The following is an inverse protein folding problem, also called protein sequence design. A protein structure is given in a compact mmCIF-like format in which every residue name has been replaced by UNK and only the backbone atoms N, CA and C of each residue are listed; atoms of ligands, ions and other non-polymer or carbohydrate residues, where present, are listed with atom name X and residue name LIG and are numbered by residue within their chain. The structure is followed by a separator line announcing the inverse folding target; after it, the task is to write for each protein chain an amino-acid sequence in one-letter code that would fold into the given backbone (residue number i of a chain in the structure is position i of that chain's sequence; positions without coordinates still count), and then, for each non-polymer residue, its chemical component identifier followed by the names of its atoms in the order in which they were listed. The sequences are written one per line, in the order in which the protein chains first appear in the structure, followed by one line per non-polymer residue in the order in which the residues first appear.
data_IF_524569778160
#
_entry.id   IF_524569778160
#
_cell.length_a   1.000
_cell.length_b   1.000
_cell.length_c   1.000
_cell.angle_alpha   90.00
_cell.angle_beta   90.00
_cell.angle_gamma   90.00
#
_symmetry.space_group_name_H-M   'P 1'
#
loop_
_entity.id
_entity.type
_entity.pdbx_description
1 polymer ?
#
# COMPACT_ATOMS: atom_id res chain seq x y z
N UNK A 1 24.78 7.03 12.09
CA UNK A 1 24.83 7.25 10.71
C UNK A 1 24.70 6.33 9.87
N UNK A 2 23.44 6.36 9.16
CA UNK A 2 22.81 5.26 7.96
C UNK A 2 23.37 5.44 6.52
N UNK A 3 24.34 4.33 6.42
CA UNK A 3 25.19 4.70 4.79
C UNK A 3 24.01 4.91 3.81
N UNK A 4 24.14 6.08 3.55
CA UNK A 4 23.08 6.30 2.64
C UNK A 4 23.66 6.77 1.37
N UNK A 5 24.56 5.75 0.60
CA UNK A 5 25.00 6.01 -1.00
C UNK A 5 25.16 4.20 -1.27
N UNK A 6 23.93 4.01 -1.46
CA UNK A 6 23.52 2.70 -2.56
C UNK A 6 22.97 2.90 -3.42
N UNK A 7 23.26 2.97 -5.01
CA UNK A 7 22.30 3.16 -5.62
C UNK A 7 21.75 1.91 -5.70
N UNK A 8 20.04 2.09 -5.89
CA UNK A 8 19.33 0.90 -5.76
C UNK A 8 19.43 0.61 -7.41
N UNK A 9 20.65 -0.62 -7.69
CA UNK A 9 20.35 -1.26 -8.80
C UNK A 9 18.79 -2.03 -9.00
N UNK A 10 18.71 -1.94 -10.28
CA UNK A 10 17.49 -2.86 -10.54
C UNK A 10 17.96 -4.39 -10.56
N UNK A 11 17.87 -4.60 -8.70
CA UNK A 11 18.54 -6.26 -8.34
C UNK A 11 17.19 -6.84 -8.88
N UNK A 12 16.82 -8.16 -9.64
CA UNK A 12 15.12 -9.22 -9.88
C UNK A 12 14.65 -9.04 -8.12
N UNK A 13 13.67 -9.24 -7.97
CA UNK A 13 12.59 -8.81 -6.78
C UNK A 13 13.58 -10.15 -5.80
N UNK A 14 13.42 -9.66 -5.04
CA UNK A 14 14.07 -10.87 -3.99
C UNK A 14 13.01 -11.88 -3.56
N UNK A 15 13.23 -12.98 -3.69
CA UNK A 15 12.05 -14.05 -3.27
C UNK A 15 12.22 -14.65 -1.80
N UNK A 16 11.06 -14.61 -1.23
CA UNK A 16 10.98 -15.60 0.31
C UNK A 16 11.47 -17.16 0.56
N UNK A 17 11.18 -17.87 -0.74
CA UNK A 17 11.02 -19.41 -0.63
C UNK A 17 9.19 -19.74 -0.72
N UNK A 18 8.50 -18.93 -0.06
CA UNK A 18 7.35 -19.53 0.19
C UNK A 18 6.88 -19.30 -1.26
N UNK A 19 5.27 -19.73 -1.10
CA UNK A 19 4.67 -19.63 -2.39
C UNK A 19 3.38 -19.32 -2.34
N UNK A 20 2.59 -18.24 -3.02
CA UNK A 20 0.99 -17.29 -2.94
C UNK A 20 0.89 -18.39 -4.08
N UNK A 21 -0.75 -18.82 -3.61
CA UNK A 21 -1.69 -19.95 -3.98
C UNK A 21 -3.50 -19.42 -4.18
N UNK A 22 -3.86 -19.03 -5.26
CA UNK A 22 -4.64 -18.31 -5.85
C UNK A 22 -5.82 -19.49 -6.11
N UNK A 23 -6.93 -19.39 -5.33
CA UNK A 23 -8.31 -19.85 -5.45
C UNK A 23 -9.42 -19.29 -6.45
N UNK A 24 -10.18 -19.94 -6.88
CA UNK A 24 -11.30 -19.45 -7.48
C UNK A 24 -12.14 -18.65 -6.63
N UNK A 25 -12.68 -17.67 -6.93
CA UNK A 25 -13.95 -16.88 -6.46
C UNK A 25 -14.92 -17.46 -5.99
N UNK A 26 -15.11 -18.80 -5.93
CA UNK A 26 -16.49 -19.84 -5.87
C UNK A 26 -16.23 -20.50 -5.05
N UNK A 27 -14.51 -21.17 -4.78
CA UNK A 27 -14.15 -22.43 -3.90
C UNK A 27 -14.72 -21.96 -2.74
N UNK A 28 -14.98 -22.96 -1.88
CA UNK A 28 -15.46 -23.04 -0.68
C UNK A 28 -14.16 -23.62 0.28
N UNK A 29 -14.09 -23.23 1.24
CA UNK A 29 -13.66 -23.24 2.60
C UNK A 29 -12.61 -25.10 2.51
N UNK A 30 -13.57 -25.94 2.19
CA UNK A 30 -12.97 -27.36 2.51
C UNK A 30 -12.54 -28.00 1.00
N UNK A 31 -12.65 -27.30 -0.32
CA UNK A 31 -11.99 -27.45 -1.72
C UNK A 31 -10.81 -26.77 -1.61
N UNK A 32 -10.54 -25.67 -0.42
CA UNK A 32 -8.95 -25.11 -0.67
C UNK A 32 -8.19 -25.52 0.00
N UNK A 33 -8.70 -26.35 1.53
CA UNK A 33 -8.07 -26.80 2.19
C UNK A 33 -7.87 -28.30 1.46
N UNK A 34 -8.65 -29.21 1.01
CA UNK A 34 -8.25 -30.01 0.05
C UNK A 34 -7.04 -30.18 -0.78
N UNK A 35 -7.20 -28.72 -2.07
CA UNK A 35 -6.48 -28.67 -2.53
C UNK A 35 -5.00 -28.47 -1.82
N UNK A 36 -5.03 -27.99 -0.91
CA UNK A 36 -3.41 -27.93 -0.13
C UNK A 36 -3.10 -28.87 0.50
N UNK A 37 -3.70 -29.99 1.13
CA UNK A 37 -3.66 -30.99 1.93
C UNK A 37 -3.41 -32.05 0.55
N UNK A 38 -3.56 -32.18 -0.80
CA UNK A 38 -2.97 -32.91 -1.44
C UNK A 38 -1.70 -32.74 -2.12
N UNK A 39 -1.13 -31.54 -1.98
CA UNK A 39 0.53 -31.46 -2.25
C UNK A 39 1.00 -32.00 -0.74
N UNK A 40 1.99 -33.33 -1.42
CA UNK A 40 3.06 -33.90 -0.40
C UNK A 40 3.79 -33.11 0.21
N UNK A 41 3.54 -33.10 1.62
CA UNK A 41 4.14 -32.50 2.65
C UNK A 41 3.88 -30.93 2.55
N UNK A 42 2.36 -30.96 2.78
CA UNK A 42 1.40 -30.38 3.32
C UNK A 42 0.82 -30.99 4.19
N UNK A 43 0.99 -31.25 5.97
CA UNK A 43 0.26 -31.80 6.59
C UNK A 43 -0.52 -30.68 7.49
N UNK A 44 -0.48 -29.38 7.43
CA UNK A 44 -0.78 -28.57 8.36
C UNK A 44 -1.42 -27.32 7.80
N UNK A 45 -2.96 -27.36 7.66
CA UNK A 45 -3.21 -25.93 6.89
C UNK A 45 -3.86 -25.18 7.94
N UNK A 46 -3.16 -23.69 8.00
CA UNK A 46 -4.08 -23.10 8.97
C UNK A 46 -4.97 -22.36 8.28
N UNK A 47 -6.31 -21.51 8.87
CA UNK A 47 -7.21 -20.31 7.70
C UNK A 47 -7.49 -19.45 9.18
N UNK A 48 -7.86 -18.15 8.32
CA UNK A 48 -7.65 -17.24 8.99
C UNK A 48 -9.27 -16.94 9.70
N UNK A 49 -10.30 -17.89 9.02
CA UNK A 49 -11.99 -18.70 9.35
C UNK A 49 -11.44 -18.82 11.19
N UNK A 50 -10.38 -19.86 11.47
CA UNK A 50 -10.19 -20.41 12.81
C UNK A 50 -10.08 -19.19 13.74
N UNK A 51 -9.71 -18.29 12.94
CA UNK A 51 -8.77 -17.02 13.97
C UNK A 51 -9.76 -15.90 14.70
N UNK A 52 -10.31 -15.29 15.59
CA UNK A 52 -11.15 -14.46 15.69
C UNK A 52 -10.18 -13.10 15.12
N UNK A 53 -11.11 -12.27 14.68
CA UNK A 53 -10.54 -10.79 14.64
C UNK A 53 -9.23 -10.02 14.96
N UNK A 54 -8.79 -10.87 16.78
CA UNK A 54 -8.46 -10.25 17.35
C UNK A 54 -6.53 -11.09 17.31
N UNK A 55 -6.68 -12.15 16.70
CA UNK A 55 -5.66 -13.32 17.30
C UNK A 55 -4.77 -13.88 15.96
N UNK A 56 -5.24 -13.05 14.46
CA UNK A 56 -4.26 -13.41 13.41
C UNK A 56 -3.01 -11.97 13.31
N UNK A 57 -1.97 -13.51 14.19
CA UNK A 57 -0.42 -12.57 14.26
C UNK A 57 0.22 -13.65 13.36
N UNK A 58 1.59 -13.04 13.15
CA UNK A 58 2.50 -13.32 12.30
C UNK A 58 3.08 -14.84 12.83
N UNK A 59 2.81 -15.32 13.71
CA UNK A 59 2.70 -16.50 14.82
C UNK A 59 2.44 -17.87 13.84
N UNK A 60 1.29 -17.68 13.05
CA UNK A 60 0.69 -18.47 12.14
C UNK A 60 1.27 -18.94 11.07
N UNK A 61 1.41 -17.89 10.70
CA UNK A 61 2.99 -18.20 9.08
C UNK A 61 3.98 -18.89 9.66
N UNK A 62 4.30 -19.35 11.12
CA UNK A 62 5.14 -20.25 11.55
C UNK A 62 5.00 -21.33 11.94
N UNK A 63 3.90 -21.28 12.04
CA UNK A 63 3.42 -22.95 12.87
C UNK A 63 2.43 -23.95 11.85
N UNK A 64 2.13 -22.76 10.38
CA UNK A 64 1.18 -24.24 9.61
C UNK A 64 2.44 -23.90 8.85
N UNK A 65 2.20 -25.20 7.65
CA UNK A 65 2.90 -25.43 6.18
C UNK A 65 2.29 -24.35 5.41
N UNK A 66 1.30 -24.30 5.55
CA UNK A 66 -0.01 -23.51 4.62
C UNK A 66 -0.76 -23.14 5.42
N UNK A 67 -1.17 -21.63 5.31
CA UNK A 67 -2.08 -20.67 5.91
C UNK A 67 -3.06 -20.11 4.83
N UNK A 68 -4.60 -20.04 5.13
CA UNK A 68 -5.55 -19.80 3.90
C UNK A 68 -5.85 -18.32 4.34
N UNK A 69 -6.12 -17.29 3.98
CA UNK A 69 -6.47 -15.89 3.83
C UNK A 69 -8.28 -16.28 3.65
N UNK A 70 -9.04 -16.33 4.09
CA UNK A 70 -10.76 -16.70 3.44
C UNK A 70 -11.10 -15.92 2.59
N UNK A 71 -10.83 -14.39 3.37
CA UNK A 71 -11.76 -13.52 2.36
C UNK A 71 -11.29 -13.19 1.28
N UNK A 72 -9.48 -13.09 1.01
CA UNK A 72 -8.99 -13.71 0.16
C UNK A 72 -8.51 -13.88 -0.65
N UNK A 73 -9.12 -15.61 -0.68
CA UNK A 73 -9.18 -16.27 -1.13
C UNK A 73 -7.58 -16.81 -1.79
N UNK A 74 -6.84 -16.39 -0.64
CA UNK A 74 -5.12 -16.78 -1.21
C UNK A 74 -5.39 -17.82 0.10
N UNK A 75 -3.84 -18.45 -0.51
CA UNK A 75 -2.80 -18.80 0.73
C UNK A 75 -1.72 -18.66 0.73
N UNK A 76 -0.82 -18.91 1.28
CA UNK A 76 0.84 -18.72 1.16
C UNK A 76 1.15 -20.04 2.19
N UNK A 77 1.77 -20.84 1.70
CA UNK A 77 2.46 -22.34 1.88
C UNK A 77 4.39 -22.37 1.89
N UNK A 78 4.69 -22.49 2.51
CA UNK A 78 5.98 -22.77 2.91
C UNK A 78 6.57 -24.43 2.53
N UNK A 79 6.70 -24.73 1.40
CA UNK A 79 6.89 -25.28 0.35
C UNK A 79 8.66 -25.79 -0.53
N UNK A 80 9.47 -26.86 0.55
CA UNK A 80 10.23 -27.34 0.36
C UNK A 80 10.70 -27.90 -1.86
N UNK A 81 11.62 -28.35 -2.23
CA UNK A 81 11.47 -28.42 -3.57
C UNK A 81 10.62 -29.90 -4.25
N UNK A 82 10.64 -30.51 -3.16
CA UNK A 82 9.77 -31.87 -3.78
C UNK A 82 8.35 -31.62 -3.43
N UNK A 83 7.94 -30.60 -2.53
CA UNK A 83 6.21 -30.51 -2.21
C UNK A 83 6.27 -29.13 -3.60
N UNK A 84 6.95 -28.41 -3.85
CA UNK A 84 7.33 -27.40 -5.34
C UNK A 84 6.46 -28.02 -6.27
N UNK A 85 7.02 -29.20 -6.61
CA UNK A 85 6.98 -30.38 -7.74
C UNK A 85 5.46 -30.38 -7.36
N UNK A 86 4.89 -31.01 -6.51
CA UNK A 86 3.96 -31.53 -6.15
C UNK A 86 2.92 -30.54 -6.16
N UNK A 87 3.05 -29.31 -6.16
CA UNK A 87 2.32 -27.91 -6.19
C UNK A 87 1.90 -27.96 -7.34
N UNK A 88 2.90 -27.60 -7.87
CA UNK A 88 2.67 -27.30 -9.67
C UNK A 88 1.78 -28.32 -10.31
N UNK A 89 2.17 -29.55 -9.96
CA UNK A 89 1.16 -30.65 -10.61
C UNK A 89 -0.35 -30.80 -10.31
N UNK A 90 -0.44 -30.45 -9.14
CA UNK A 90 -1.96 -30.53 -7.95
C UNK A 90 -2.09 -29.42 -9.07
N UNK A 91 -2.00 -28.38 -9.48
CA UNK A 91 -2.50 -26.56 -9.32
C UNK A 91 -2.92 -27.00 -11.36
N UNK A 92 -2.03 -27.91 -12.01
CA UNK A 92 -2.38 -28.23 -13.29
C UNK A 92 -3.87 -29.17 -13.44
N UNK A 93 -4.09 -29.70 -12.54
CA UNK A 93 -5.04 -31.00 -12.15
C UNK A 93 -6.78 -30.14 -11.71
N UNK A 94 -6.16 -29.35 -10.34
CA UNK A 94 -7.03 -29.15 -10.05
C UNK A 94 -7.72 -27.70 -9.91
N UNK A 95 -9.10 -27.49 -10.45
CA UNK A 95 -9.39 -26.18 -11.45
C UNK A 95 -9.43 -25.29 -9.90
N UNK A 96 -9.62 -25.50 -9.03
CA UNK A 96 -9.69 -24.60 -7.46
C UNK A 96 -8.63 -23.83 -7.70
N UNK A 97 -6.99 -24.32 -8.06
CA UNK A 97 -6.32 -23.31 -8.10
C UNK A 97 -5.89 -22.58 -9.26
N UNK A 98 -5.98 -21.24 -8.95
CA UNK A 98 -6.28 -20.23 -10.43
C UNK A 98 -4.31 -19.75 -10.56
N UNK A 99 -3.55 -19.78 -9.42
CA UNK A 99 -2.27 -19.44 -9.76
C UNK A 99 -1.87 -20.22 -8.78
N UNK A 100 -0.03 -20.47 -9.06
CA UNK A 100 1.02 -20.63 -8.07
C UNK A 100 2.10 -19.99 -8.27
N UNK A 101 2.43 -18.91 -7.57
CA UNK A 101 3.36 -18.08 -8.03
C UNK A 101 4.03 -17.64 -6.58
N UNK A 102 5.77 -17.25 -6.56
CA UNK A 102 6.56 -16.78 -5.38
C UNK A 102 5.99 -15.55 -4.93
N UNK A 103 6.28 -16.01 -3.32
CA UNK A 103 6.28 -14.67 -2.48
C UNK A 103 7.49 -13.79 -2.89
N UNK A 104 7.36 -12.73 -2.82
CA UNK A 104 8.24 -11.66 -3.04
C UNK A 104 8.84 -10.64 -1.83
N UNK A 105 9.57 -10.74 -0.86
CA UNK A 105 10.42 -9.06 0.17
C UNK A 105 9.52 -8.24 -0.96
N UNK A 106 8.92 -7.44 -0.09
CA UNK A 106 8.67 -5.94 -0.23
C UNK A 106 9.32 -5.04 0.15
N UNK A 107 9.66 -3.80 0.14
CA UNK A 107 10.02 -2.47 0.93
C UNK A 107 8.98 -1.35 0.86
N UNK A 108 9.50 -0.47 2.10
CA UNK A 108 9.02 0.96 2.03
C UNK A 108 9.53 1.34 0.22
N UNK A 109 9.15 2.34 -0.31
CA UNK A 109 9.41 2.87 -1.73
C UNK A 109 9.49 4.58 -0.90
N UNK A 110 10.82 4.61 -0.56
CA UNK A 110 11.43 6.22 -0.13
C UNK A 110 12.84 6.39 -1.35
N UNK A 111 13.08 7.75 -1.77
CA UNK A 111 14.71 8.03 -2.53
C UNK A 111 14.47 9.34 -1.91
N UNK A 112 15.95 9.58 -1.64
CA UNK A 112 16.94 10.95 -2.13
C UNK A 112 16.78 11.72 -3.08
N UNK A 113 15.86 12.22 -3.46
CA UNK A 113 15.73 13.19 -4.78
C UNK A 113 15.30 14.43 -3.78
N UNK A 114 15.79 15.45 -4.27
CA UNK A 114 15.54 16.88 -3.73
C UNK A 114 15.39 17.70 -5.24
N UNK A 115 14.37 18.59 -5.20
CA UNK A 115 14.02 19.30 -6.43
C UNK A 115 14.55 20.95 -6.49
N UNK A 116 15.28 21.33 -7.86
CA UNK A 116 16.03 22.71 -7.83
C UNK A 116 14.58 23.39 -7.71
N UNK A 117 14.24 24.10 -7.14
CA UNK A 117 12.94 24.58 -6.83
C UNK A 117 12.04 25.76 -7.14
N UNK A 118 10.92 25.69 -7.71
CA UNK A 118 10.44 27.26 -8.32
C UNK A 118 9.02 27.46 -8.01
N UNK A 119 8.34 26.71 -8.01
CA UNK A 119 6.77 27.25 -7.64
C UNK A 119 5.89 27.21 -6.43
N UNK A 120 5.73 25.35 -6.05
CA UNK A 120 4.91 25.40 -5.03
C UNK A 120 5.67 24.92 -4.01
N UNK A 121 5.51 25.80 -2.52
CA UNK A 121 6.50 25.59 -0.93
C UNK A 121 5.39 25.16 -0.17
N UNK A 122 6.38 24.80 0.89
CA UNK A 122 5.38 24.60 1.99
C UNK A 122 4.95 26.26 2.85
N UNK A 123 4.47 25.99 3.22
CA UNK A 123 3.60 27.58 3.49
C UNK A 123 3.84 27.51 5.20
N UNK A 124 3.36 29.14 5.43
CA UNK A 124 2.97 28.57 7.29
C UNK A 124 2.02 28.38 7.85
N UNK A 125 1.00 27.87 6.56
CA UNK A 125 -0.43 27.55 7.07
C UNK A 125 -0.32 26.12 6.56
N UNK A 126 0.16 25.53 5.36
CA UNK A 126 -0.10 24.15 4.94
C UNK A 126 1.19 23.54 4.10
N UNK A 127 1.71 22.75 3.85
CA UNK A 127 2.29 22.22 3.28
C UNK A 127 2.44 22.22 1.38
N UNK A 128 3.25 22.28 0.55
CA UNK A 128 2.80 22.66 -0.78
C UNK A 128 1.67 20.99 -1.15
N UNK A 129 2.37 19.93 -0.90
CA UNK A 129 1.40 18.63 -1.54
C UNK A 129 -0.27 19.09 -1.02
N UNK A 130 -0.51 19.63 0.18
CA UNK A 130 -2.09 20.23 0.52
C UNK A 130 -3.08 21.41 -0.28
N UNK A 131 -1.47 22.26 -0.57
CA UNK A 131 -1.59 23.38 -2.30
C UNK A 131 -2.60 22.88 -2.94
N UNK A 132 -1.40 21.58 -3.70
CA UNK A 132 -1.74 21.70 -5.07
C UNK A 132 -2.48 20.55 -5.59
N UNK A 133 -2.92 20.03 -4.05
CA UNK A 133 -4.31 18.90 -4.56
C UNK A 133 -5.44 19.71 -3.46
N UNK A 134 -5.73 21.41 -3.32
CA UNK A 134 -6.65 21.67 -3.10
C UNK A 134 -7.55 21.28 -1.79
N UNK A 135 -6.86 20.90 -0.72
CA UNK A 135 -7.00 20.15 1.04
C UNK A 135 -7.72 21.33 0.92
N UNK A 136 -6.63 22.48 1.20
CA UNK A 136 -6.47 23.70 2.14
C UNK A 136 -7.99 24.29 1.87
N UNK A 137 -8.62 24.43 0.97
CA UNK A 137 -10.13 25.00 0.75
C UNK A 137 -11.47 23.82 0.91
N UNK A 138 -11.09 22.65 0.48
CA UNK A 138 -11.82 21.20 1.38
C UNK A 138 -12.71 21.75 2.60
N UNK A 139 -13.84 21.59 2.69
CA UNK A 139 -14.65 21.55 4.21
C UNK A 139 -14.46 20.45 4.60
N UNK A 140 -14.42 18.96 3.95
CA UNK A 140 -14.43 18.14 4.35
C UNK A 140 -13.22 17.70 5.45
N UNK A 141 -13.11 16.90 5.85
CA UNK A 141 -11.96 16.09 6.75
C UNK A 141 -11.90 14.51 7.01
N UNK A 142 -12.73 14.22 6.29
CA UNK A 142 -13.00 12.75 6.38
C UNK A 142 -13.35 11.92 7.31
N UNK A 143 -14.26 12.65 8.34
CA UNK A 143 -15.11 12.05 9.52
C UNK A 143 -15.90 11.33 9.00
N UNK A 144 -15.63 9.91 9.71
CA UNK A 144 -16.79 8.85 9.18
C UNK A 144 -16.11 7.88 8.73
N UNK A 145 -15.01 7.71 7.98
CA UNK A 145 -14.03 7.42 7.29
C UNK A 145 -13.08 6.35 7.72
N UNK A 146 -12.81 5.13 7.40
CA UNK A 146 -11.75 4.41 7.87
C UNK A 146 -10.66 4.38 7.04
N UNK A 147 -9.58 4.65 7.36
CA UNK A 147 -8.45 4.61 6.55
C UNK A 147 -7.28 3.73 6.91
N UNK A 148 -6.74 2.81 6.22
CA UNK A 148 -5.66 1.60 6.38
C UNK A 148 -4.85 2.18 6.14
N UNK A 149 -3.64 2.31 6.96
CA UNK A 149 -2.48 2.52 6.41
C UNK A 149 -1.06 1.10 6.51
N UNK A 150 -0.53 0.80 5.81
CA UNK A 150 0.05 -0.80 5.85
C UNK A 150 1.21 -0.49 5.58
N UNK A 151 2.26 -0.60 6.61
CA UNK A 151 3.77 -0.05 6.38
C UNK A 151 4.26 -0.11 7.29
N UNK A 152 5.61 0.43 7.72
CA UNK A 152 6.51 0.08 9.29
C UNK A 152 5.78 0.41 10.51
N UNK A 153 5.09 0.84 10.61
CA UNK A 153 3.86 1.08 11.52
C UNK A 153 3.52 2.37 12.07
N UNK A 154 3.63 2.63 13.49
CA UNK A 154 3.52 4.52 13.53
C UNK A 154 3.45 4.59 14.78
N UNK A 155 4.61 5.60 14.95
CA UNK A 155 4.91 6.32 16.70
C UNK A 155 3.73 6.41 17.24
N UNK A 156 2.83 5.74 18.10
CA UNK A 156 1.81 5.99 18.86
C UNK A 156 1.98 7.16 20.12
N UNK A 157 2.94 7.55 20.49
CA UNK A 157 3.38 8.65 21.26
C UNK A 157 3.81 10.01 20.37
N UNK A 158 3.44 9.98 19.23
CA UNK A 158 3.45 11.78 18.29
C UNK A 158 2.60 12.63 18.87
N UNK A 159 2.98 13.70 19.43
CA UNK A 159 2.07 14.35 20.00
C UNK A 159 1.19 15.60 18.92
N UNK A 160 1.24 15.13 17.76
CA UNK A 160 0.25 15.58 17.27
C UNK A 160 -1.14 14.58 16.69
N UNK A 161 -1.28 13.36 16.99
CA UNK A 161 -1.85 12.56 17.47
C UNK A 161 -2.06 12.16 18.08
N UNK A 162 -2.44 13.12 19.80
CA UNK A 162 -2.74 12.75 21.19
C UNK A 162 -4.07 12.85 21.36
N UNK A 163 -4.71 11.87 21.49
CA UNK A 163 -6.21 11.69 21.78
C UNK A 163 -7.17 11.47 20.69
N UNK A 164 -5.99 11.19 19.48
CA UNK A 164 -7.14 9.98 18.59
C UNK A 164 -7.08 8.50 18.93
N UNK A 165 -8.15 8.23 18.91
CA UNK A 165 -8.59 6.88 18.69
C UNK A 165 -7.78 6.13 17.42
N UNK A 166 -6.65 5.39 17.51
CA UNK A 166 -6.24 4.80 16.74
C UNK A 166 -5.89 3.03 16.66
N UNK A 167 -6.74 2.15 15.69
CA UNK A 167 -6.50 0.88 15.76
C UNK A 167 -5.18 0.58 15.35
N UNK A 168 -4.32 -0.31 15.81
CA UNK A 168 -3.57 -0.98 14.97
C UNK A 168 -2.95 -2.12 15.34
N UNK A 169 -2.18 -2.71 14.43
CA UNK A 169 -1.72 -4.19 14.78
C UNK A 169 -0.34 -4.40 13.85
N UNK A 170 0.83 -5.05 14.73
CA UNK A 170 1.70 -5.71 13.87
C UNK A 170 1.51 -7.43 12.97
N UNK A 171 1.73 -7.34 11.86
CA UNK A 171 2.34 -8.31 10.68
C UNK A 171 3.54 -8.56 11.26
N UNK A 172 4.35 -8.24 11.51
CA UNK A 172 5.82 -8.45 11.49
C UNK A 172 6.07 -9.04 12.48
N UNK A 173 6.68 -10.23 12.56
CA UNK A 173 7.10 -11.57 13.84
C UNK A 173 8.01 -10.63 14.53
N UNK A 174 7.52 -10.94 16.02
CA UNK A 174 8.95 -10.19 16.80
C UNK A 174 8.92 -8.62 17.14
N UNK A 175 8.22 -8.26 16.12
CA UNK A 175 7.85 -6.66 16.17
C UNK A 175 6.43 -5.95 16.68
N UNK A 176 6.60 -4.94 17.59
CA UNK A 176 5.25 -4.49 17.85
C UNK A 176 4.95 -3.67 16.84
N UNK A 177 3.62 -2.54 16.73
CA UNK A 177 3.23 -1.68 16.33
C UNK A 177 4.22 -0.24 16.14
N UNK A 178 5.09 -0.18 17.05
CA UNK A 178 5.80 0.96 16.69
C UNK A 178 6.63 1.09 15.92
N UNK A 179 6.87 2.55 15.29
CA UNK A 179 8.00 2.79 14.16
C UNK A 179 9.30 3.02 14.27
N UNK A 180 9.60 1.94 14.19
CA UNK A 180 11.08 2.48 14.49
C UNK A 180 12.17 2.83 13.03
N UNK A 181 10.77 2.48 11.82
CA UNK A 181 11.99 3.03 10.61
C UNK A 181 11.45 4.71 10.42
N UNK A 182 10.24 5.07 10.44
CA UNK A 182 9.80 6.06 10.20
C UNK A 182 8.84 6.68 9.11
N UNK A 183 8.88 5.75 8.20
CA UNK A 183 8.33 5.93 6.64
C UNK A 183 6.70 5.77 7.09
N UNK A 184 6.51 4.94 8.49
CA UNK A 184 4.71 4.66 7.68
C UNK A 184 4.14 5.25 8.78
N UNK A 185 4.81 6.41 10.06
CA UNK A 185 4.42 7.59 10.54
C UNK A 185 4.30 8.41 9.26
N UNK A 186 5.16 8.66 8.55
CA UNK A 186 5.00 9.70 7.83
C UNK A 186 4.12 9.57 7.14
N UNK A 187 3.75 8.11 6.36
CA UNK A 187 2.48 7.80 5.42
C UNK A 187 1.30 8.46 5.93
N UNK A 188 1.48 8.07 7.65
CA UNK A 188 -0.10 7.99 8.61
C UNK A 188 -0.04 9.54 8.31
N UNK A 189 1.04 10.31 8.70
CA UNK A 189 0.65 11.93 8.96
C UNK A 189 0.21 12.34 7.67
N UNK A 190 0.61 12.09 6.21
CA UNK A 190 0.26 12.91 5.24
C UNK A 190 -0.95 12.49 5.01
N UNK A 191 -1.36 11.55 5.25
CA UNK A 191 -2.77 11.02 4.61
C UNK A 191 -4.07 11.06 5.94
N UNK A 192 -3.83 11.24 7.57
CA UNK A 192 -4.34 11.52 8.04
C UNK A 192 -4.33 12.34 9.36
N UNK A 193 -2.91 13.12 8.74
CA UNK A 193 -2.44 14.40 10.08
C UNK A 193 -3.60 15.55 10.59
N UNK A 194 -3.28 15.91 11.76
CA UNK A 194 -4.06 16.96 12.10
C UNK A 194 -4.24 18.35 11.51
N UNK A 195 -5.46 18.95 11.56
CA UNK A 195 -5.64 19.75 10.76
C UNK A 195 -5.01 21.15 11.17
N UNK A 196 -4.53 20.95 12.64
CA UNK A 196 -3.82 22.03 12.88
C UNK A 196 -2.68 21.88 14.05
N UNK A 197 -1.60 21.02 13.40
CA UNK A 197 -0.27 20.67 14.30
C UNK A 197 -0.37 21.66 15.63
N UNK A 198 0.37 21.39 16.61
CA UNK A 198 0.61 22.46 17.51
C UNK A 198 1.66 23.03 17.29
N UNK A 199 2.77 23.28 16.01
CA UNK A 199 4.01 23.49 15.86
C UNK A 199 4.54 24.09 14.63
N UNK A 200 3.37 23.11 13.56
CA UNK A 200 4.10 23.28 12.39
C UNK A 200 2.47 23.45 11.97
N UNK A 201 3.07 23.74 10.21
CA UNK A 201 1.58 23.45 8.92
C UNK A 201 1.34 22.65 9.33
N UNK A 202 -0.24 22.37 8.24
CA UNK A 202 -0.72 21.11 8.25
C UNK A 202 -0.12 20.36 6.65
N UNK A 203 0.05 19.14 7.07
CA UNK A 203 0.35 18.21 6.36
C UNK A 203 -0.67 17.13 6.13
N UNK A 204 -1.62 17.14 6.76
CA UNK A 204 -2.39 16.07 7.04
C UNK A 204 -3.84 16.47 5.86
N UNK A 205 -4.21 15.53 4.85
CA UNK A 205 -5.79 15.34 4.30
C UNK A 205 -6.46 15.18 4.77
N UNK A 206 -6.61 14.29 5.37
CA UNK A 206 -8.40 13.99 6.24
C UNK A 206 -8.00 13.63 7.41
N UNK A 207 -7.83 15.15 8.11
CA UNK A 207 -7.78 14.89 9.54
C UNK A 207 -8.97 14.77 10.24
N UNK A 208 -10.10 14.00 10.39
CA UNK A 208 -11.30 13.54 10.59
C UNK A 208 -11.41 12.37 10.78
N UNK A 209 -10.16 11.63 9.51
CA UNK A 209 -10.87 10.16 9.30
C UNK A 209 -10.40 9.32 10.40
N UNK A 210 -10.79 8.18 10.84
CA UNK A 210 -10.58 6.81 11.89
C UNK A 210 -9.28 6.05 11.25
N UNK A 211 -8.75 6.11 12.12
CA UNK A 211 -6.78 5.77 11.41
C UNK A 211 -6.38 3.96 11.83
N UNK A 212 -6.52 3.33 11.11
CA UNK A 212 -5.93 2.16 11.57
C UNK A 212 -4.28 2.08 10.74
N UNK A 213 -3.49 1.23 11.53
CA UNK A 213 -2.06 0.99 11.36
C UNK A 213 -1.93 -0.09 11.37
N UNK A 214 -1.71 -1.08 9.90
CA UNK A 214 -1.05 -2.30 10.01
C UNK A 214 0.24 -2.37 9.82
N UNK A 215 1.48 -2.73 11.00
CA UNK A 215 2.99 -2.94 10.25
C UNK A 215 2.86 -4.06 9.89
N UNK A 216 3.74 -3.70 8.25
CA UNK A 216 3.57 -4.94 7.57
C UNK A 216 5.04 -4.91 6.37
N UNK A 217 6.05 -4.33 7.40
CA UNK A 217 7.45 -3.80 7.21
C UNK A 217 7.90 -3.81 8.37
N UNK A 218 9.08 -4.69 8.44
CA UNK A 218 9.78 -4.42 9.59
C UNK A 218 10.56 -3.30 10.14
N UNK A 219 10.97 -3.06 11.05
CA UNK A 219 11.91 -2.03 11.57
C UNK A 219 13.13 -1.44 10.57
N UNK A 220 13.42 -2.63 9.43
CA UNK A 220 14.70 -2.49 8.63
C UNK A 220 13.71 -2.14 7.37
N UNK A 221 12.37 -1.47 7.14
CA UNK A 221 11.74 -1.17 6.22
C UNK A 221 11.44 -2.61 4.79
N UNK A 222 11.49 -3.58 5.42
CA UNK A 222 10.94 -4.39 4.81
C UNK A 222 10.06 -5.97 5.54
N UNK A 223 8.98 -6.35 4.18
CA UNK A 223 7.82 -7.58 4.54
C UNK A 223 8.51 -8.44 3.37
N UNK A 224 6.89 -9.27 3.54
CA UNK A 224 6.22 -10.17 2.86
C UNK A 224 5.28 -10.01 2.35
N UNK A 225 4.82 -10.20 1.08
CA UNK A 225 3.43 -10.89 0.47
C UNK A 225 2.73 -10.99 1.47
N UNK A 226 2.76 -12.12 2.42
CA UNK A 226 1.85 -12.38 4.12
C UNK A 226 2.06 -11.57 4.59
N UNK A 227 2.65 -11.23 4.96
CA UNK A 227 2.38 -9.86 5.98
C UNK A 227 1.37 -8.77 5.44
N UNK A 228 1.52 -8.37 4.02
CA UNK A 228 0.27 -7.72 3.28
C UNK A 228 -0.49 -8.07 3.04
N UNK A 229 -1.06 -9.69 3.12
CA UNK A 229 -2.21 -10.07 2.77
C UNK A 229 -2.59 -10.40 3.95
N UNK A 230 -2.37 -10.84 4.71
CA UNK A 230 -3.00 -10.27 6.35
C UNK A 230 -3.61 -9.09 6.67
N UNK A 231 -2.79 -8.19 6.58
CA UNK A 231 -3.00 -7.09 7.10
C UNK A 231 -4.42 -6.21 5.93
N UNK A 232 -4.08 -6.85 5.24
CA UNK A 232 -5.50 -6.15 3.57
C UNK A 232 -6.52 -6.86 4.14
N UNK A 233 -6.84 -8.70 4.51
CA UNK A 233 -7.72 -9.07 5.16
C UNK A 233 -8.54 -8.39 6.83
N UNK A 234 -7.35 -8.51 7.54
CA UNK A 234 -7.99 -7.71 8.93
C UNK A 234 -8.37 -5.36 7.97
N UNK A 235 -7.69 -5.10 7.58
CA UNK A 235 -8.51 -3.68 6.80
C UNK A 235 -9.79 -3.94 6.33
N UNK A 236 -10.01 -5.12 5.53
CA UNK A 236 -11.27 -5.35 4.94
C UNK A 236 -11.87 -6.11 5.75
N UNK A 237 -11.43 -6.95 7.11
CA UNK A 237 -12.83 -7.25 8.23
C UNK A 237 -13.16 -6.26 8.64
N UNK A 238 -12.41 -5.02 9.16
CA UNK A 238 -12.55 -3.98 9.82
C UNK A 238 -13.83 -2.86 9.28
N UNK A 239 -13.74 -3.16 7.56
CA UNK A 239 -14.41 -2.44 7.08
C UNK A 239 -14.17 -0.58 6.98
N UNK A 240 -12.41 -1.16 6.58
CA UNK A 240 -12.07 0.54 5.68
C UNK A 240 -12.09 0.43 4.92
N UNK A 241 -12.47 1.63 4.61
CA UNK A 241 -13.04 2.15 3.04
C UNK A 241 -11.93 2.53 2.33
N UNK A 242 -10.57 2.53 2.68
CA UNK A 242 -9.17 2.77 1.93
C UNK A 242 -8.46 2.31 2.87
N UNK A 243 -7.61 1.39 1.79
CA UNK A 243 -6.48 1.08 2.50
C UNK A 243 -5.26 1.86 1.59
N UNK A 244 -4.34 2.25 1.79
CA UNK A 244 -2.96 3.16 1.86
C UNK A 244 -1.80 2.04 1.47
N UNK A 245 -0.62 1.92 0.68
CA UNK A 245 0.03 0.78 0.54
C UNK A 245 1.28 1.26 0.07
N UNK A 246 2.12 2.07 0.50
CA UNK A 246 3.30 2.89 0.30
C UNK A 246 4.49 2.02 0.05
N UNK A 247 4.27 1.06 -0.74
CA UNK A 247 5.82 -0.52 -0.82
C UNK A 247 5.00 -0.73 -2.17
N UNK A 248 6.08 -1.77 -1.97
CA UNK A 248 6.45 -2.56 -3.48
C UNK A 248 7.73 -3.52 -3.57
N UNK A 249 7.61 -4.12 -4.41
CA UNK A 249 8.57 -4.79 -4.94
C UNK A 249 8.67 -4.51 -6.43
N UNK A 250 10.12 -4.31 -7.48
CA UNK A 250 10.38 -4.10 -8.59
C UNK A 250 9.94 -5.76 -9.40
N UNK A 251 8.81 -5.66 -9.21
CA UNK A 251 8.28 -6.90 -10.28
C UNK A 251 7.29 -6.62 -11.57
N UNK A 252 7.35 -6.61 -12.89
CA UNK A 252 7.24 -5.96 -14.05
C UNK A 252 5.60 -6.44 -14.00
N UNK A 253 5.69 -7.78 -13.76
CA UNK A 253 4.47 -8.77 -14.54
C UNK A 253 3.29 -8.49 -12.96
N UNK A 254 2.45 -8.73 -13.51
CA UNK A 254 1.22 -8.46 -12.51
C UNK A 254 1.35 -9.76 -11.77
N UNK A 255 1.24 -9.95 -10.07
CA UNK A 255 0.81 -11.09 -9.20
C UNK A 255 -0.47 -11.34 -9.43
N UNK A 256 -0.71 -12.47 -9.34
CA UNK A 256 -2.09 -13.01 -9.84
C UNK A 256 -2.97 -13.15 -8.33
N UNK A 257 -1.90 -13.22 -7.33
CA UNK A 257 -2.77 -13.06 -5.71
C UNK A 257 -3.31 -11.84 -5.57
N UNK A 258 -2.34 -10.49 -6.03
CA UNK A 258 -3.03 -9.14 -5.91
C UNK A 258 -4.01 -8.75 -6.71
N UNK A 259 -4.28 -9.27 -7.67
CA UNK A 259 -4.88 -9.19 -8.75
C UNK A 259 -6.44 -9.57 -7.95
N UNK A 260 -6.21 -10.72 -7.70
CA UNK A 260 -7.41 -11.15 -7.15
C UNK A 260 -7.74 -10.59 -5.43
N UNK A 261 -7.00 -10.36 -4.57
CA UNK A 261 -7.01 -9.47 -3.31
C UNK A 261 -7.87 -8.25 -3.76
N UNK A 262 -7.50 -7.27 -4.51
CA UNK A 262 -7.63 -6.08 -5.10
C UNK A 262 -9.63 -6.34 -5.64
N UNK A 263 -9.42 -7.12 -6.44
CA UNK A 263 -11.02 -7.42 -6.83
C UNK A 263 -11.99 -7.45 -5.92
N UNK A 264 -11.59 -8.40 -5.01
CA UNK A 264 -12.21 -8.76 -3.67
C UNK A 264 -12.48 -7.42 -2.55
N UNK A 265 -11.56 -7.05 -2.43
CA UNK A 265 -11.22 -5.53 -1.55
C UNK A 265 -12.45 -4.68 -1.96
N UNK A 266 -12.17 -4.37 -3.72
CA UNK A 266 -13.01 -3.54 -4.20
C UNK A 266 -14.98 -4.11 -4.11
N UNK A 267 -14.88 -5.73 -4.43
CA UNK A 267 -16.45 -6.21 -3.87
C UNK A 267 -17.07 -5.60 -2.63
N UNK A 268 -15.76 -5.73 -1.54
CA UNK A 268 -16.22 -5.51 0.05
C UNK A 268 -16.43 -3.84 0.21
N UNK A 269 -16.34 -3.39 -0.66
CA UNK A 269 -16.39 -1.72 -0.94
C UNK A 269 -14.71 -1.27 -0.23
N UNK A 270 -13.95 -1.55 -0.56
CA UNK A 270 -12.96 -1.31 0.48
C UNK A 270 -11.77 -0.92 -1.08
N UNK A 271 -11.58 0.43 -1.13
CA UNK A 271 -10.54 1.22 -2.22
C UNK A 271 -8.83 0.73 -1.91
N UNK A 272 -8.06 -0.28 -2.55
CA UNK A 272 -6.71 -0.15 -2.11
C UNK A 272 -5.58 1.05 -3.31
N UNK A 273 -4.87 1.25 -2.53
CA UNK A 273 -3.98 2.16 -3.48
C UNK A 273 -2.73 2.25 -2.99
N UNK A 274 -1.72 2.05 -4.16
CA UNK A 274 -1.03 1.35 -3.70
C UNK A 274 0.32 2.35 -4.61
N UNK A 275 1.64 2.37 -4.36
CA UNK A 275 3.28 3.42 -4.45
C UNK A 275 3.28 2.55 -6.14
N UNK A 276 3.52 3.47 -6.96
CA UNK A 276 3.83 2.73 -8.46
C UNK A 276 5.10 2.25 -8.22
N UNK A 277 5.66 3.04 -7.89
CA UNK A 277 7.43 2.52 -8.08
C UNK A 277 8.34 3.65 -7.56
N UNK A 278 9.39 3.55 -7.29
CA UNK A 278 11.00 4.32 -7.63
C UNK A 278 12.01 4.23 -8.63
N UNK A 279 11.73 3.09 -9.49
CA UNK A 279 12.36 2.54 -10.47
C UNK A 279 13.05 3.11 -11.53
N UNK A 280 12.37 4.43 -11.49
CA UNK A 280 13.01 5.46 -13.14
C UNK A 280 13.72 6.23 -12.80
N UNK A 281 14.38 6.64 -13.55
CA UNK A 281 15.55 7.54 -13.63
C UNK A 281 15.24 8.40 -14.58
N UNK A 282 14.37 9.62 -14.98
CA UNK A 282 14.29 10.52 -15.69
C UNK A 282 15.45 11.54 -16.17
N UNK A 283 15.64 11.55 -17.07
CA UNK A 283 14.54 11.23 -18.40
C UNK A 283 15.39 10.25 -19.25
N UNK A 284 16.23 9.10 -18.72
CA UNK A 284 16.94 8.42 -19.38
C UNK A 284 15.90 7.11 -19.27
N UNK A 285 16.01 6.20 -18.24
CA UNK A 285 14.77 5.29 -17.58
C UNK A 285 13.77 5.72 -17.32
N UNK A 286 12.42 5.42 -17.53
CA UNK A 286 11.19 6.12 -16.94
C UNK A 286 10.74 4.95 -16.33
N UNK A 287 11.33 3.53 -15.67
CA UNK A 287 11.26 2.67 -14.88
C UNK A 287 9.81 1.73 -15.54
N UNK A 288 9.25 1.38 -14.72
CA UNK A 288 7.94 0.37 -14.53
C UNK A 288 6.59 0.32 -13.46
N UNK A 289 5.82 0.45 -13.38
CA UNK A 289 4.90 -0.25 -12.46
C UNK A 289 5.38 -1.09 -11.61
N UNK A 290 5.70 -1.43 -10.56
CA UNK A 290 6.09 -2.36 -9.61
C UNK A 290 4.67 -2.97 -8.79
N UNK A 291 4.93 -4.27 -8.58
CA UNK A 291 3.58 -4.99 -7.67
C UNK A 291 3.87 -4.70 -6.21
N UNK A 292 2.57 -4.49 -5.69
CA UNK A 292 1.38 -4.82 -6.28
C UNK A 292 1.00 -3.60 -6.92
N UNK A 293 1.54 -2.45 -7.06
CA UNK A 293 0.85 -0.87 -8.33
C UNK A 293 -0.08 -1.92 -9.04
N UNK A 294 1.06 -2.69 -10.06
CA UNK A 294 0.52 -3.07 -11.40
C UNK A 294 -0.58 -4.01 -11.36
N UNK A 295 -1.60 -4.20 -10.55
CA UNK A 295 -2.61 -4.87 -10.30
C UNK A 295 -3.88 -4.42 -11.17
N UNK A 296 -4.37 -4.49 -12.25
CA UNK A 296 -5.93 -3.81 -12.84
C UNK A 296 -6.69 -3.19 -11.53
N UNK A 297 -6.81 -4.15 -10.30
CA UNK A 297 -7.77 -4.15 -9.25
C UNK A 297 -7.30 -3.08 -7.93
N UNK A 298 -6.25 -2.43 -8.44
CA UNK A 298 -5.68 -1.93 -7.28
C UNK A 298 -5.14 -0.37 -8.18
N UNK A 299 -5.37 0.73 -7.32
CA UNK A 299 -5.41 1.88 -8.16
C UNK A 299 -3.89 2.64 -7.70
N UNK A 300 -2.84 2.71 -9.06
CA UNK A 300 -1.53 3.09 -8.45
C UNK A 300 -1.05 4.69 -9.17
N UNK A 301 -0.40 4.78 -7.75
CA UNK A 301 -0.31 6.28 -7.72
C UNK A 301 1.07 6.74 -8.75
N UNK A 302 1.26 7.70 -9.26
CA UNK A 302 2.97 8.15 -10.05
C UNK A 302 3.04 9.43 -8.98
N UNK A 303 4.27 9.66 -8.68
CA UNK A 303 4.75 11.12 -7.85
C UNK A 303 5.13 11.85 -8.99
N UNK A 304 4.52 13.32 -8.55
CA UNK A 304 4.75 14.71 -8.62
C UNK A 304 6.00 15.36 -7.58
N UNK A 305 6.04 16.03 -8.57
CA UNK A 305 7.12 17.68 -7.82
C UNK A 305 6.51 18.69 -7.35
N UNK A 306 6.81 19.76 -6.65
CA UNK A 306 6.54 21.30 -6.55
C UNK A 306 5.83 22.12 -7.51
N UNK A 307 6.68 21.90 -8.37
CA UNK A 307 6.21 22.19 -10.20
C UNK A 307 5.52 21.43 -11.13
N UNK A 308 4.66 20.68 -10.19
CA UNK A 308 3.84 19.95 -11.29
C UNK A 308 3.98 18.97 -12.27
N UNK A 309 5.93 18.60 -12.19
CA UNK A 309 6.27 17.43 -13.33
C UNK A 309 6.42 16.63 -12.39
N UNK A 310 7.13 15.26 -13.50
CA UNK A 310 7.10 14.00 -12.96
C UNK A 310 8.20 14.13 -12.08
N UNK A 311 8.36 13.62 -10.83
CA UNK A 311 9.04 12.98 -10.04
C UNK A 311 10.16 12.13 -10.81
N UNK A 312 11.51 12.74 -10.45
CA UNK A 312 13.04 11.75 -11.62
C UNK A 312 12.55 10.86 -11.44
N UNK A 313 12.26 9.67 -10.13
CA UNK A 313 11.98 8.47 -9.79
C UNK A 313 10.97 8.14 -10.17
N UNK A 314 10.06 9.06 -10.44
CA UNK A 314 8.76 8.26 -10.22
C UNK A 314 8.26 7.01 -11.65
N UNK A 315 8.06 6.02 -11.62
CA UNK A 315 7.50 4.69 -12.26
C UNK A 315 6.60 5.56 -13.59
N UNK A 316 6.33 4.87 -14.55
CA UNK A 316 5.92 5.24 -15.66
C UNK A 316 5.00 3.59 -15.94
N UNK A 317 3.97 4.17 -16.64
CA UNK A 317 3.58 2.94 -17.32
C UNK A 317 3.56 1.83 -18.78
N UNK A 318 3.66 0.89 -17.87
CA UNK A 318 4.51 0.13 -19.13
C UNK A 318 2.89 -0.85 -19.98
N UNK A 319 3.30 -1.32 -21.26
CA UNK A 319 2.04 -1.69 -21.96
C UNK A 319 1.97 -3.20 -21.63
N UNK A 320 1.95 -3.33 -20.56
CA UNK A 320 1.96 -5.11 -19.99
C UNK A 320 0.45 -4.34 -18.61
N UNK A 321 -0.86 -5.33 -19.30
CA UNK A 321 -1.84 -5.52 -18.28
C UNK A 321 -1.33 -5.11 -17.11
N UNK A 322 -2.27 -4.15 -16.67
CA UNK A 322 -2.15 -3.82 -14.98
C UNK A 322 -0.96 -2.79 -15.02
N UNK A 323 0.32 -2.56 -15.94
CA UNK A 323 1.26 -1.99 -15.49
C UNK A 323 0.76 -0.49 -16.00
N UNK A 324 -0.06 0.34 -15.46
CA UNK A 324 -0.53 1.53 -15.78
C UNK A 324 -0.68 2.41 -14.22
N UNK A 325 -0.67 3.71 -14.58
CA UNK A 325 -0.28 4.58 -13.55
C UNK A 325 -2.07 4.87 -13.89
N UNK A 326 -2.79 5.22 -12.45
CA UNK A 326 -4.15 6.00 -12.27
C UNK A 326 -4.39 7.31 -12.52
N UNK A 327 -3.42 7.41 -11.22
CA UNK A 327 -3.58 8.96 -11.00
C UNK A 327 -1.91 9.71 -9.81
N UNK A 328 -1.39 10.62 -10.02
CA UNK A 328 -0.22 11.54 -9.81
C UNK A 328 -1.27 12.74 -8.59
N UNK A 329 0.08 12.32 -7.27
CA UNK A 329 0.10 13.18 -6.23
C UNK A 329 1.59 13.41 -5.89
N UNK A 330 1.41 14.35 -5.35
CA UNK A 330 2.09 15.10 -4.68
C UNK A 330 3.35 13.78 -4.03
N UNK A 331 4.72 14.13 -4.51
CA UNK A 331 5.51 12.76 -4.22
C UNK A 331 7.24 13.43 -3.80
N UNK A 332 7.33 14.19 -4.32
CA UNK A 332 9.02 15.13 -4.10
C UNK A 332 8.99 16.28 -2.61
N UNK A 333 9.98 16.02 -2.43
CA UNK A 333 10.27 16.90 -0.92
C UNK A 333 8.54 16.93 -0.19
N UNK A 334 8.40 15.78 0.43
CA UNK A 334 6.77 16.28 1.13
C UNK A 334 7.58 16.14 2.56
N UNK A 335 6.89 16.95 3.56
CA UNK A 335 6.69 17.03 4.53
C UNK A 335 5.74 16.40 5.35
N UNK A 336 5.80 15.92 6.62
CA UNK A 336 4.85 14.94 6.96
C UNK A 336 5.62 14.79 8.71
N UNK A 337 4.61 13.72 9.35
CA UNK A 337 5.74 13.48 10.88
C UNK A 337 6.45 12.55 10.91
N UNK A 338 7.36 12.09 11.86
CA UNK A 338 8.41 11.23 12.12
C UNK A 338 8.70 10.74 13.55
N UNK A 339 8.96 9.86 13.90
CA UNK A 339 9.08 8.97 15.05
C UNK A 339 9.87 10.07 15.93
N UNK A 340 9.05 10.18 17.24
CA UNK A 340 10.39 11.18 18.51
C UNK A 340 11.45 10.31 18.73
N UNK A 341 12.40 11.66 18.89
CA UNK A 341 12.41 12.49 18.98
C UNK A 341 12.38 13.60 17.78
N UNK A 342 12.43 12.83 16.62
CA UNK A 342 12.84 13.78 15.36
C UNK A 342 11.70 14.69 14.73
N UNK A 343 10.56 13.79 14.96
CA UNK A 343 8.98 14.46 15.23
C UNK A 343 8.28 14.81 13.66
N UNK A 344 9.32 15.71 13.08
CA UNK A 344 8.97 15.60 11.47
C UNK A 344 9.96 15.70 10.47
N UNK A 345 9.64 15.27 8.95
CA UNK A 345 11.24 14.99 7.90
C UNK A 345 10.59 15.22 6.52
N UNK A 346 11.29 15.45 5.79
CA UNK A 346 10.99 15.52 4.51
C UNK A 346 11.48 14.25 3.85
N UNK A 347 10.86 13.68 3.12
CA UNK A 347 11.02 12.54 2.24
C UNK A 347 10.55 12.73 0.86
N UNK A 348 11.29 11.97 0.10
CA UNK A 348 10.58 11.65 -1.10
C UNK A 348 10.09 10.47 -1.91
N UNK A 349 9.09 10.11 -2.55
CA UNK A 349 9.03 8.66 -3.43
C UNK A 349 6.73 8.85 -3.83
N UNK A 350 7.26 7.86 -4.37
CA UNK A 350 5.55 7.52 -5.16
C UNK A 350 4.84 7.43 -3.42
N UNK A 351 5.63 6.62 -2.30
CA UNK A 351 4.93 6.21 -0.99
C UNK A 351 4.88 7.56 -0.53
N UNK A 352 5.02 8.97 -0.42
CA UNK A 352 4.66 9.93 -0.08
C UNK A 352 3.21 10.68 -1.05
N UNK A 353 3.13 10.48 -2.48
CA UNK A 353 1.89 10.69 -3.42
C UNK A 353 0.65 9.72 -2.89
N UNK A 354 1.36 8.42 -2.84
CA UNK A 354 -0.21 7.23 -2.32
C UNK A 354 -0.94 7.66 -1.27
N UNK A 355 -0.35 8.34 0.28
CA UNK A 355 -1.05 8.36 1.52
C UNK A 355 -1.83 9.87 1.04
N UNK A 356 -1.26 11.08 0.24
CA UNK A 356 -2.26 12.08 -0.22
C UNK A 356 -3.67 11.85 -0.93
N UNK A 357 -3.42 10.29 -2.26
CA UNK A 357 -4.67 9.98 -2.74
C UNK A 357 -5.52 9.14 -1.61
N UNK A 358 -5.00 8.17 -0.69
CA UNK A 358 -5.71 7.71 -0.13
C UNK A 358 -6.57 8.68 1.33
N UNK A 359 -5.84 9.61 1.55
CA UNK A 359 -6.77 10.96 2.15
C UNK A 359 -7.86 11.72 1.71
N UNK A 360 -7.50 12.07 -0.11
CA UNK A 360 -8.26 12.70 -0.72
C UNK A 360 -9.09 11.65 -0.98
N UNK A 361 -9.14 10.35 -1.10
CA UNK A 361 -10.24 9.27 -1.57
C UNK A 361 -11.11 9.56 0.17
N UNK A 362 -10.74 9.46 1.04
CA UNK A 362 -11.47 9.26 2.40
C UNK A 362 -12.65 10.57 2.45
N UNK A 363 -11.85 11.71 1.58
CA UNK A 363 -12.88 13.10 1.63
C UNK A 363 -14.17 12.66 0.56
N UNK A 364 -13.63 11.97 -0.75
CA UNK A 364 -14.81 12.06 -1.75
C UNK A 364 -15.64 11.00 -0.91
N UNK A 365 -14.80 9.69 -0.16
CA UNK A 365 -15.98 8.65 0.68
C UNK A 365 -16.82 9.24 1.43
N UNK A 366 -16.15 10.41 2.58
CA UNK A 366 -16.94 11.57 3.47
C UNK A 366 -18.29 11.87 2.30
N UNK A 367 -18.05 12.64 1.55
CA UNK A 367 -18.95 13.34 0.33
C UNK A 367 -19.73 12.85 -0.22
N UNK A 368 -19.55 11.91 -0.80
CA UNK A 368 -20.78 10.87 -2.13
C UNK A 368 -21.17 9.82 -0.85
N UNK A 369 -20.70 9.28 -0.06
CA UNK A 369 -20.76 7.52 0.55
C UNK A 369 -20.37 6.62 -0.34
N UNK A 370 -19.66 6.91 -1.15
CA UNK A 370 -19.32 5.87 -2.13
C UNK A 370 -18.11 5.04 -1.94
N UNK A 371 -17.74 4.26 -2.38
CA UNK A 371 -17.20 2.45 -1.98
C UNK A 371 -16.74 1.82 -3.12
N UNK A 372 -15.48 1.18 -3.00
CA UNK A 372 -15.20 0.12 -3.75
C UNK A 372 -14.84 1.20 -5.06
N UNK A 373 -15.32 0.49 -6.35
CA UNK A 373 -15.02 0.99 -7.72
C UNK A 373 -15.88 1.96 -7.95
N UNK A 374 -16.59 2.51 -7.00
CA UNK A 374 -17.87 3.57 -7.26
C UNK A 374 -16.59 5.18 -6.83
N UNK A 375 -15.93 4.14 -5.37
CA UNK A 375 -15.39 5.60 -4.85
C UNK A 375 -14.03 5.87 -5.87
N UNK A 376 -13.11 4.93 -6.62
CA UNK A 376 -12.68 4.84 -7.17
C UNK A 376 -12.70 5.91 -8.64
N UNK A 377 -14.00 5.55 -9.05
CA UNK A 377 -14.48 6.25 -10.24
C UNK A 377 -14.47 7.87 -10.04
N UNK A 378 -15.00 7.68 -9.34
CA UNK A 378 -15.32 8.89 -8.34
C UNK A 378 -13.70 10.06 -7.89
N UNK A 379 -13.09 9.33 -7.35
CA UNK A 379 -12.03 10.14 -7.64
C UNK A 379 -11.08 10.28 -8.58
N UNK A 380 -11.21 9.10 -9.64
CA UNK A 380 -10.61 9.59 -10.81
C UNK A 380 -11.46 10.83 -11.81
N UNK A 381 -12.81 10.69 -11.86
CA UNK A 381 -13.48 12.07 -12.19
C UNK A 381 -13.14 13.14 -11.63
N UNK A 382 -12.81 13.39 -10.26
CA UNK A 382 -12.44 14.53 -9.81
C UNK A 382 -10.90 15.13 -10.03
N UNK A 383 -9.93 14.26 -10.60
CA UNK A 383 -9.10 14.96 -11.22
C UNK A 383 -8.31 16.50 -11.41
N UNK A 384 -7.36 17.13 -11.28
CA UNK A 384 -7.19 18.41 -12.23
C UNK A 384 -6.07 17.09 -13.68
N UNK A 385 -6.64 17.55 -15.08
CA UNK A 385 -5.54 16.98 -16.04
C UNK A 385 -4.39 18.01 -15.72
N UNK A 386 -3.24 17.52 -16.32
CA UNK A 386 -1.78 17.94 -16.66
C UNK A 386 -1.77 17.95 -18.00
N UNK A 387 -0.81 18.60 -18.31
CA UNK A 387 -0.10 18.83 -19.72
C UNK A 387 1.19 18.01 -19.77
N UNK A 388 0.91 16.32 -19.15
CA UNK A 388 1.90 15.45 -19.21
C UNK A 388 1.08 14.39 -19.90
N UNK A 389 2.63 13.28 -20.17
CA UNK A 389 1.83 12.07 -21.00
C UNK A 389 0.70 11.09 -19.91
N UNK A 390 -0.26 10.64 -20.54
CA UNK A 390 -0.94 9.86 -19.41
C UNK A 390 -0.38 8.73 -19.23
N UNK A 391 0.83 8.40 -19.52
CA UNK A 391 1.71 6.80 -19.17
C UNK A 391 2.30 7.58 -17.80
N UNK A 392 2.31 8.47 -17.78
CA UNK A 392 3.07 9.23 -16.33
C UNK A 392 2.23 10.22 -15.10
N UNK A 393 0.87 9.73 -15.67
CA UNK A 393 0.08 10.95 -15.02
C UNK A 393 -1.84 10.34 -14.74
N UNK A 394 -1.41 9.11 -15.33
CA UNK A 394 -3.11 8.45 -15.72
C UNK A 394 -4.20 9.61 -15.52
N UNK A 395 -4.79 9.92 -15.28
CA UNK A 395 -6.19 10.98 -15.24
C UNK A 395 -5.42 12.11 -14.79
N UNK A 396 -4.80 12.41 -14.00
CA UNK A 396 -3.56 13.54 -13.70
C UNK A 396 -3.77 13.67 -12.30
N UNK A 397 -3.60 14.83 -11.80
CA UNK A 397 -3.41 14.86 -10.13
C UNK A 397 -5.01 14.90 -9.35
N UNK A 398 -4.64 14.66 -8.35
CA UNK A 398 -5.47 14.57 -7.32
C UNK A 398 -5.79 15.54 -6.80
N UNK A 399 -7.12 15.76 -7.05
CA UNK A 399 -7.67 17.04 -6.25
C UNK A 399 -8.58 16.75 -5.05
N UNK A 400 -8.71 17.59 -4.10
CA UNK A 400 -10.44 17.19 -2.95
C UNK A 400 -11.42 17.45 -3.51
N UNK A 401 -12.71 17.06 -3.37
CA UNK A 401 -13.53 17.23 -3.92
C UNK A 401 -14.15 18.38 -3.57
#
# INVERSE_FOLDING_TARGET
MIDDDQPTSSHPAQQTGRRLITFTDDSSHEERVAALQAVEGVDTVASSADVTTESVGPEIFETADATIFERLGIAVADVGPVALESLDAEAEQNPVIVAVEPEHVVRALTTVAHAAHTHLRDGRLSTWGLQATKVTTCPLDGSGIRVAVLDTGFDLTHPDFAGRAIVSRSFVAGEDVQDGHGHGTHCVGTSCGPKAPATQCRYGVASGASIYVGKVLSNAGSGSDANILAAMEWAIANGCAVISMSLGADVATPVAAYEAVGRRALAAGTLVIAAAGNNARRPGDPGFVGSPANSTSILAVGALAPDLRMAPFSARATPVDGGSIDIAAPGLDVYSSWPMPTRYHIISGTSMATPHVAGIAALYAQSTGKRGRDLWEALIAGTQGLALPVEDVGAGLATAP
#
